data_IF_387801225595
#
_entry.id   IF_387801225595
#
_cell.length_a   1.000
_cell.length_b   1.000
_cell.length_c   1.000
_cell.angle_alpha   90.00
_cell.angle_beta   90.00
_cell.angle_gamma   90.00
#
_symmetry.space_group_name_H-M   'P 1'
#
loop_
_entity.id
_entity.type
_entity.pdbx_description
1 polymer ?
#
# COMPACT_ATOMS: atom_id res chain seq x y z
N UNK A 1 -1.11 8.68 -18.23
CA UNK A 1 -1.47 7.26 -17.58
C UNK A 1 -2.52 7.17 -16.70
N UNK A 2 -3.80 6.45 -16.68
CA UNK A 2 -5.15 6.32 -15.86
C UNK A 2 -5.22 7.02 -14.70
N UNK A 3 -6.05 7.85 -13.71
CA UNK A 3 -5.84 7.59 -12.32
C UNK A 3 -5.96 6.51 -11.45
N UNK A 4 -6.44 5.51 -11.69
CA UNK A 4 -6.54 4.22 -11.35
C UNK A 4 -5.54 3.29 -11.13
N UNK A 5 -4.78 3.44 -12.32
CA UNK A 5 -3.70 2.57 -12.60
C UNK A 5 -2.32 3.30 -11.76
N UNK A 6 -2.17 5.12 -11.15
CA UNK A 6 -1.41 5.77 -10.24
C UNK A 6 -1.79 5.20 -9.21
N UNK A 7 -2.97 5.48 -8.63
CA UNK A 7 -3.49 5.02 -7.07
C UNK A 7 -3.12 3.24 -7.09
N UNK A 8 -3.20 2.15 -7.70
CA UNK A 8 -3.05 1.02 -8.08
C UNK A 8 -1.20 0.90 -7.51
N UNK A 9 -0.50 1.53 -8.52
CA UNK A 9 1.45 1.61 -8.40
C UNK A 9 1.33 1.93 -6.68
N UNK A 10 1.08 2.96 -6.40
CA UNK A 10 1.01 3.78 -5.30
C UNK A 10 0.75 2.99 -3.94
N UNK A 11 -0.43 1.75 -4.10
CA UNK A 11 -1.03 1.36 -2.70
C UNK A 11 0.11 -0.17 -3.32
N UNK A 12 0.36 -0.33 -4.16
CA UNK A 12 1.59 -1.80 -4.36
C UNK A 12 2.73 -1.09 -3.57
N UNK A 13 3.29 0.06 -3.88
CA UNK A 13 4.07 0.55 -3.41
C UNK A 13 3.96 0.57 -2.05
N UNK A 14 3.36 1.22 -1.46
CA UNK A 14 2.80 1.00 -0.20
C UNK A 14 2.96 -0.22 0.78
N UNK A 15 2.12 -1.55 -0.10
CA UNK A 15 2.01 -2.43 0.48
C UNK A 15 4.05 -3.13 0.41
N UNK A 16 4.34 -2.81 -0.43
CA UNK A 16 5.72 -3.51 -0.65
C UNK A 16 6.56 -2.75 0.58
N UNK A 17 6.70 -1.84 0.44
CA UNK A 17 7.28 -0.93 1.78
C UNK A 17 6.70 -1.36 2.90
N UNK A 18 5.76 -1.94 3.40
CA UNK A 18 4.95 -1.86 5.06
C UNK A 18 5.45 -3.69 5.29
N UNK A 19 5.77 -4.55 3.54
CA UNK A 19 5.76 -6.05 4.06
C UNK A 19 7.35 -6.09 4.72
N UNK A 20 8.58 -4.92 3.84
CA UNK A 20 9.55 -5.42 3.98
C UNK A 20 9.59 -4.28 5.28
N UNK A 21 9.17 -3.18 5.96
CA UNK A 21 9.18 -2.82 7.16
C UNK A 21 8.70 -3.69 8.25
N UNK A 22 7.74 -4.53 8.10
CA UNK A 22 7.40 -5.74 9.35
C UNK A 22 8.40 -7.12 8.76
N UNK A 23 9.42 -7.28 8.22
CA UNK A 23 10.04 -7.92 8.08
C UNK A 23 11.67 -7.54 8.52
N UNK A 24 11.44 -6.96 9.58
CA UNK A 24 12.71 -6.07 10.43
C UNK A 24 13.96 -7.19 10.31
N UNK A 25 13.42 -8.27 10.86
CA UNK A 25 14.77 -10.08 10.87
C UNK A 25 15.58 -9.34 9.91
N UNK A 26 15.02 -10.01 8.65
CA UNK A 26 15.66 -9.57 7.13
C UNK A 26 16.45 -8.20 6.58
N UNK A 27 15.73 -6.66 6.89
CA UNK A 27 16.09 -6.05 6.65
C UNK A 27 17.06 -5.19 7.55
N UNK A 28 17.47 -5.66 8.89
CA UNK A 28 17.94 -5.05 10.04
C UNK A 28 17.55 -3.56 10.17
N UNK A 29 18.27 -3.28 11.20
CA UNK A 29 17.52 -2.01 12.19
C UNK A 29 17.53 -0.83 11.70
N UNK A 30 18.28 -0.15 11.01
CA UNK A 30 18.60 1.19 10.70
C UNK A 30 17.84 1.07 9.31
N UNK A 31 17.58 0.45 8.39
CA UNK A 31 17.12 -0.07 7.51
C UNK A 31 15.58 0.01 7.73
N UNK A 32 15.23 -0.74 8.83
CA UNK A 32 13.70 -0.65 9.21
C UNK A 32 13.04 0.86 9.75
N UNK A 33 14.03 1.71 10.24
CA UNK A 33 13.91 3.31 10.99
C UNK A 33 13.69 4.01 9.47
N UNK A 34 14.42 3.57 8.59
CA UNK A 34 13.92 4.94 7.20
C UNK A 34 12.93 4.11 6.39
N UNK A 35 13.24 3.21 6.75
CA UNK A 35 11.75 2.33 5.73
C UNK A 35 10.61 2.66 6.21
N UNK A 36 10.36 2.94 7.37
CA UNK A 36 9.15 3.81 8.75
C UNK A 36 9.15 5.16 7.96
N UNK A 37 10.29 5.78 7.88
CA UNK A 37 9.80 7.43 7.40
C UNK A 37 9.45 7.51 6.21
N UNK A 38 9.84 6.31 5.39
CA UNK A 38 9.18 6.28 3.47
C UNK A 38 7.98 6.09 3.47
N UNK A 39 7.50 5.31 4.34
CA UNK A 39 6.27 4.67 4.48
C UNK A 39 5.47 5.50 5.29
N UNK A 40 6.00 6.33 6.07
CA UNK A 40 5.03 7.76 6.55
C UNK A 40 5.00 8.90 5.80
N UNK A 41 5.82 8.77 4.77
CA UNK A 41 5.52 9.79 3.62
C UNK A 41 4.74 9.60 2.90
N UNK A 42 4.73 8.23 2.30
CA UNK A 42 4.02 7.20 1.22
C UNK A 42 2.27 7.65 1.33
N UNK A 43 2.47 7.37 3.19
CA UNK A 43 1.29 7.23 3.59
C UNK A 43 0.10 8.31 3.68
N UNK A 44 1.06 9.66 3.81
CA UNK A 44 0.60 11.24 3.64
C UNK A 44 0.63 11.61 2.36
N UNK A 45 1.51 11.59 1.28
CA UNK A 45 0.70 11.24 -0.27
C UNK A 45 -0.48 10.77 -0.36
N UNK A 46 -0.42 9.24 -0.10
CA UNK A 46 -1.92 8.14 -0.52
C UNK A 46 -2.94 9.40 0.45
N UNK A 47 -2.94 10.07 1.59
CA UNK A 47 -4.15 10.46 2.08
C UNK A 47 -4.13 11.73 1.39
N UNK A 48 -3.45 12.53 1.09
CA UNK A 48 -3.40 13.62 0.57
C UNK A 48 -4.40 13.69 -0.90
N UNK A 49 -4.05 12.70 -1.75
CA UNK A 49 -4.61 12.06 -2.77
C UNK A 49 -5.90 11.81 -2.58
N UNK A 50 -6.44 11.32 -1.32
CA UNK A 50 -7.86 10.27 -1.43
C UNK A 50 -8.50 11.82 -0.47
N UNK A 51 -8.23 12.91 -0.12
CA UNK A 51 -8.55 13.76 0.74
C UNK A 51 -10.19 14.57 0.79
N UNK A 52 -10.47 14.06 -0.62
CA UNK A 52 -11.61 14.83 -1.33
C UNK A 52 -12.94 13.59 -0.63
N UNK A 53 -12.05 12.44 -1.12
CA UNK A 53 -12.83 10.90 -0.74
C UNK A 53 -12.93 11.30 0.80
N UNK A 54 -12.34 11.38 1.87
CA UNK A 54 -12.01 11.17 3.62
C UNK A 54 -13.70 12.36 3.65
N UNK A 55 -12.92 13.69 3.60
CA UNK A 55 -14.17 14.63 3.76
C UNK A 55 -15.56 14.58 3.21
N UNK A 56 -15.79 14.04 2.02
CA UNK A 56 -16.79 13.69 1.05
C UNK A 56 -17.49 12.43 2.20
N UNK A 57 -16.85 11.39 2.77
CA UNK A 57 -17.24 10.47 3.27
C UNK A 57 -17.82 10.62 4.52
N UNK A 58 -16.63 11.21 5.49
CA UNK A 58 -17.11 11.82 6.44
C UNK A 58 -18.11 12.71 6.97
N UNK A 59 -18.20 13.53 5.67
CA UNK A 59 -19.76 14.23 6.17
C UNK A 59 -20.99 13.47 5.83
N UNK A 60 -21.16 12.36 5.10
CA UNK A 60 -22.29 11.37 4.91
C UNK A 60 -22.23 10.49 5.98
N UNK A 61 -20.88 10.33 6.88
CA UNK A 61 -20.77 9.01 7.64
C UNK A 61 -22.15 9.69 8.90
N UNK A 62 -22.62 10.48 8.91
CA UNK A 62 -24.07 10.97 10.33
C UNK A 62 -24.94 11.03 9.19
N UNK A 63 -25.07 10.56 8.33
CA UNK A 63 -26.32 10.81 7.27
C UNK A 63 -26.46 9.06 7.06
N UNK A 64 -27.11 8.93 6.17
CA UNK A 64 -27.72 7.63 5.13
C UNK A 64 -26.69 7.33 4.68
N UNK A 65 -25.77 5.86 4.72
CA UNK A 65 -24.36 5.49 4.27
C UNK A 65 -24.68 4.30 4.14
N UNK A 66 -24.52 3.35 3.22
CA UNK A 66 -24.59 2.19 3.29
C UNK A 66 -23.84 0.92 4.86
N UNK A 67 -24.27 0.03 5.05
CA UNK A 67 -23.59 -0.41 6.00
C UNK A 67 -21.57 -0.85 5.62
N UNK A 68 -22.13 -1.36 4.35
CA UNK A 68 -20.55 -1.64 4.12
C UNK A 68 -19.64 -0.45 4.05
N UNK A 69 -20.00 0.88 3.47
CA UNK A 69 -19.53 1.95 3.84
C UNK A 69 -18.99 2.57 4.58
N UNK A 70 -19.63 2.33 5.83
CA UNK A 70 -19.88 2.85 7.13
C UNK A 70 -18.48 1.84 7.80
N UNK A 71 -18.61 0.35 7.61
CA UNK A 71 -17.11 -0.96 7.57
C UNK A 71 -16.16 -0.26 7.14
N UNK A 72 -15.84 0.26 5.84
CA UNK A 72 -14.65 0.38 5.23
C UNK A 72 -14.13 1.99 5.48
N UNK A 73 -15.25 2.86 5.78
CA UNK A 73 -14.67 3.97 6.87
C UNK A 73 -14.17 4.01 8.04
N UNK A 74 -15.09 3.15 8.95
CA UNK A 74 -14.20 2.57 10.40
C UNK A 74 -12.68 1.87 9.85
N UNK A 75 -12.65 1.17 9.12
CA UNK A 75 -11.44 -0.05 8.74
C UNK A 75 -10.47 1.07 8.63
N UNK A 76 -10.68 2.24 7.18
CA UNK A 76 -9.45 2.65 6.90
C UNK A 76 -9.21 4.13 8.20
N UNK A 77 -10.30 4.87 9.05
CA UNK A 77 -9.68 5.33 9.90
C UNK A 77 -9.18 4.84 10.97
N UNK A 78 -9.76 3.25 11.46
CA UNK A 78 -8.66 2.60 12.33
C UNK A 78 -6.93 2.15 11.90
N UNK A 79 -6.78 2.35 10.28
CA UNK A 79 -5.85 1.98 9.55
C UNK A 79 -5.10 3.38 9.47
N UNK A 80 -5.92 4.51 9.54
CA UNK A 80 -4.69 5.83 10.17
C UNK A 80 -4.34 6.00 11.33
N UNK A 81 -5.32 5.96 12.30
CA UNK A 81 -4.77 6.12 13.50
C UNK A 81 -3.67 5.33 14.23
N UNK A 82 -3.67 3.61 13.53
CA UNK A 82 -2.92 3.05 14.10
C UNK A 82 -1.21 3.36 13.39
N UNK A 83 -1.17 3.74 12.28
CA UNK A 83 -0.24 3.93 11.64
C UNK A 83 0.62 5.06 11.65
N UNK A 84 -0.58 6.41 11.93
CA UNK A 84 0.06 7.22 12.95
C UNK A 84 0.62 6.94 13.82
N UNK A 85 0.04 5.83 14.74
CA UNK A 85 0.41 5.92 16.11
C UNK A 85 1.77 5.13 16.08
N UNK A 86 2.27 4.00 15.49
CA UNK A 86 3.58 3.34 14.97
C UNK A 86 4.69 4.16 14.63
N UNK A 87 4.31 4.70 13.19
CA UNK A 87 4.84 5.68 12.86
C UNK A 87 5.78 6.97 14.04
N UNK A 88 4.87 7.37 14.65
CA UNK A 88 5.40 8.41 15.76
C UNK A 88 5.60 7.64 16.84
N UNK A 89 5.63 7.10 17.40
CA UNK A 89 6.20 5.86 18.64
C UNK A 89 7.51 5.30 17.71
N UNK A 90 7.24 4.83 16.17
CA UNK A 90 8.57 4.49 15.87
C UNK A 90 9.51 5.64 15.68
N UNK A 91 9.47 6.94 15.39
CA UNK A 91 9.92 8.14 15.15
C UNK A 91 11.22 8.32 17.10
N UNK A 92 10.07 8.20 17.77
CA UNK A 92 10.61 8.39 19.39
C UNK A 92 11.38 7.55 19.78
N UNK A 93 11.24 6.48 19.56
CA UNK A 93 12.67 5.16 19.66
C UNK A 93 13.95 4.92 18.64
N UNK A 94 13.47 5.54 17.28
CA UNK A 94 14.51 5.74 16.79
C UNK A 94 15.48 6.31 17.11
N UNK A 95 16.90 5.37 17.28
CA UNK A 95 18.33 5.78 17.31
C UNK A 95 18.80 6.94 16.47
N UNK A 96 18.60 6.18 15.07
CA UNK A 96 19.82 6.14 13.87
C UNK A 96 19.02 8.19 13.62
N UNK A 97 17.77 8.12 13.51
CA UNK A 97 16.98 9.09 13.46
C UNK A 97 17.03 10.40 14.63
N UNK A 98 17.55 9.77 15.54
CA UNK A 98 17.58 11.55 16.65
C UNK A 98 19.51 11.32 16.70
N UNK A 99 20.22 10.22 15.98
CA UNK A 99 21.69 11.05 16.16
C UNK A 99 21.82 11.23 14.74
N UNK A 100 21.05 11.41 14.23
CA UNK A 100 21.46 12.39 12.55
C UNK A 100 20.77 13.79 13.09
N UNK A 101 19.81 14.04 13.87
CA UNK A 101 19.44 15.12 14.69
C UNK A 101 20.41 15.88 15.70
N UNK A 102 21.09 14.88 16.33
CA UNK A 102 21.64 15.84 17.42
C UNK A 102 21.07 15.68 18.46
N UNK A 103 19.80 14.58 18.80
CA UNK A 103 19.07 14.38 19.79
C UNK A 103 19.70 13.48 20.67
N UNK A 104 19.64 13.41 21.93
CA UNK A 104 19.59 11.83 22.71
C UNK A 104 18.00 11.54 22.28
N UNK A 105 17.83 10.09 21.92
CA UNK A 105 16.82 9.23 22.01
C UNK A 105 15.91 9.05 23.44
N UNK A 106 14.55 9.99 23.22
CA UNK A 106 13.70 10.12 24.70
C UNK A 106 13.31 7.99 24.77
N UNK A 107 13.78 7.71 24.12
CA UNK A 107 13.17 6.03 23.92
C UNK A 107 12.71 5.82 25.78
N UNK A 108 11.88 4.71 25.65
CA UNK A 108 11.50 3.92 26.80
C UNK A 108 10.34 2.74 26.59
N UNK A 109 9.83 2.40 27.56
CA UNK A 109 8.95 1.45 27.50
C UNK A 109 7.74 1.97 27.11
N UNK A 110 6.87 3.11 27.16
CA UNK A 110 6.06 3.52 27.01
C UNK A 110 6.09 3.48 25.25
N UNK A 111 6.83 4.41 25.25
CA UNK A 111 7.26 4.45 23.25
C UNK A 111 6.99 3.19 22.25
N UNK A 112 7.71 1.87 23.09
CA UNK A 112 8.20 0.65 22.91
C UNK A 112 6.87 -0.38 22.62
N UNK A 113 6.06 -0.22 24.02
CA UNK A 113 4.79 -0.64 23.93
C UNK A 113 3.99 -0.34 23.43
N UNK A 114 3.39 1.10 22.88
CA UNK A 114 3.00 1.87 21.83
C UNK A 114 3.53 1.09 20.54
N UNK A 115 4.26 0.91 20.12
CA UNK A 115 5.20 0.88 18.79
C UNK A 115 4.69 -0.60 18.69
N UNK A 116 4.94 -1.57 19.28
CA UNK A 116 4.13 -3.14 19.24
C UNK A 116 2.94 -3.59 19.06
N UNK A 117 2.12 -2.72 20.32
CA UNK A 117 1.02 -2.58 20.13
C UNK A 117 0.15 -2.32 19.00
N UNK A 118 0.73 -1.14 18.40
CA UNK A 118 0.32 -0.40 16.91
C UNK A 118 0.69 -1.33 15.67
N UNK A 119 2.13 -1.55 15.92
CA UNK A 119 2.62 -2.64 15.05
C UNK A 119 1.43 -4.01 14.70
N UNK A 120 0.55 -4.72 15.75
CA UNK A 120 -0.06 -5.94 15.84
C UNK A 120 -1.23 -5.15 15.02
N UNK A 121 -1.79 -4.05 15.74
CA UNK A 121 -2.94 -3.25 15.31
C UNK A 121 -2.78 -3.45 13.67
N UNK A 122 -1.78 -2.71 13.09
CA UNK A 122 -1.63 -2.16 11.67
C UNK A 122 -1.40 -3.67 10.93
N UNK A 123 -1.07 -4.61 11.48
CA UNK A 123 -0.53 -6.01 11.06
C UNK A 123 -2.18 -6.82 10.38
N UNK A 124 -3.01 -6.45 11.72
CA UNK A 124 -4.56 -7.15 11.54
C UNK A 124 -5.65 -6.38 11.15
N UNK A 125 -5.43 -4.73 10.83
CA UNK A 125 -6.26 -3.84 9.96
C UNK A 125 -5.92 -4.42 8.40
N UNK A 126 -4.43 -4.45 8.36
CA UNK A 126 -4.00 -4.48 6.64
C UNK A 126 -4.38 -5.45 6.29
N UNK A 127 -4.35 -7.19 7.00
CA UNK A 127 -4.97 -8.25 6.56
C UNK A 127 -6.39 -8.18 6.63
N UNK A 128 -7.31 -7.40 7.03
CA UNK A 128 -8.42 -7.47 6.95
C UNK A 128 -9.60 -6.31 6.14
N UNK A 129 -8.24 -5.38 5.86
CA UNK A 129 -8.49 -4.36 4.41
C UNK A 129 -8.49 -5.21 3.38
N UNK A 130 -7.50 -6.11 2.98
CA UNK A 130 -7.16 -6.50 1.81
C UNK A 130 -8.14 -7.73 1.75
N UNK A 131 -8.51 -8.48 2.64
CA UNK A 131 -9.82 -9.66 2.90
C UNK A 131 -10.99 -8.72 2.59
N UNK A 132 -10.95 -7.87 2.71
CA UNK A 132 -12.83 -7.30 2.39
C UNK A 132 -12.52 -6.49 1.12
N UNK A 133 -11.46 -6.73 0.62
CA UNK A 133 -10.88 -5.56 -0.57
C UNK A 133 -10.60 -7.02 -2.04
N UNK A 134 -10.57 -8.06 -1.70
CA UNK A 134 -9.90 -9.14 -2.12
C UNK A 134 -10.32 -9.61 -3.58
N UNK A 135 -11.90 -9.31 -3.66
CA UNK A 135 -12.81 -10.07 -5.13
C UNK A 135 -12.74 -8.44 -6.23
N UNK A 136 -11.91 -7.49 -5.34
CA UNK A 136 -11.39 -6.09 -6.43
C UNK A 136 -10.34 -6.14 -6.69
N UNK A 137 -9.11 -6.32 -5.55
CA UNK A 137 -8.06 -6.94 -6.09
C UNK A 137 -7.94 -7.78 -7.54
N UNK A 138 -8.21 -8.96 -7.36
CA UNK A 138 -8.10 -10.11 -8.37
C UNK A 138 -8.96 -9.65 -9.44
N UNK A 139 -9.84 -9.07 -9.48
CA UNK A 139 -10.34 -7.77 -10.84
C UNK A 139 -9.50 -6.77 -11.88
N UNK A 140 -8.64 -6.42 -10.72
CA UNK A 140 -7.62 -5.29 -11.12
C UNK A 140 -6.59 -6.15 -11.53
N UNK A 141 -5.91 -7.39 -10.93
CA UNK A 141 -4.78 -7.86 -11.78
C UNK A 141 -4.87 -8.60 -12.55
N UNK A 142 -6.31 -9.38 -12.94
CA UNK A 142 -7.10 -9.45 -13.99
C UNK A 142 -6.39 -8.80 -15.41
N UNK A 143 -7.23 -7.65 -14.92
CA UNK A 143 -7.30 -6.28 -16.23
C UNK A 143 -6.23 -5.86 -16.29
N UNK A 144 -5.09 -5.51 -15.39
CA UNK A 144 -4.14 -4.85 -15.54
C UNK A 144 -2.69 -5.50 -15.68
N UNK A 145 -2.90 -7.04 -15.08
CA UNK A 145 -1.35 -7.89 -15.31
C UNK A 145 -2.18 -8.78 -16.41
N UNK A 146 -2.80 -9.96 -16.47
CA UNK A 146 -3.02 -10.98 -17.04
C UNK A 146 -3.68 -10.71 -18.37
N UNK A 147 -4.76 -9.61 -18.84
CA UNK A 147 -4.92 -9.73 -20.22
C UNK A 147 -4.01 -8.98 -20.75
N UNK A 148 -3.28 -8.50 -20.72
CA UNK A 148 -2.18 -7.93 -21.41
C UNK A 148 -1.02 -8.65 -21.57
N UNK A 149 -0.61 -8.92 -20.72
CA UNK A 149 0.10 -10.28 -21.19
C UNK A 149 -0.36 -11.60 -22.28
N UNK A 150 -1.97 -11.83 -22.00
CA UNK A 150 -2.06 -13.14 -23.11
C UNK A 150 -2.69 -12.34 -24.48
N UNK A 151 -2.86 -10.97 -24.26
CA UNK A 151 -2.99 -10.43 -25.73
C UNK A 151 -1.32 -10.48 -26.43
N UNK A 152 -0.64 -9.54 -25.93
CA UNK A 152 0.95 -10.03 -26.31
C UNK A 152 1.29 -11.11 -26.82
N UNK A 153 0.93 -12.64 -26.30
CA UNK A 153 1.14 -13.66 -26.38
C UNK A 153 -0.02 -14.06 -27.55
N UNK A 154 -0.88 -13.66 -27.73
CA UNK A 154 -1.85 -14.01 -28.94
C UNK A 154 -1.20 -13.58 -30.24
N UNK A 155 -1.02 -11.95 -30.14
CA UNK A 155 -0.21 -11.56 -31.25
C UNK A 155 1.26 -12.07 -31.56
N UNK A 156 2.33 -12.82 -30.95
CA UNK A 156 3.35 -13.15 -30.84
C UNK A 156 2.87 -14.86 -31.71
N UNK A 157 1.91 -15.38 -31.26
CA UNK A 157 1.25 -16.69 -32.33
C UNK A 157 0.94 -16.50 -33.51
N UNK A 158 0.34 -15.41 -33.58
CA UNK A 158 -0.29 -15.16 -35.39
C UNK A 158 0.59 -15.10 -36.05
N UNK A 159 2.24 -14.49 -35.94
CA UNK A 159 2.81 -13.99 -37.07
C UNK A 159 4.13 -15.33 -37.56
N UNK A 160 3.92 -16.42 -36.96
CA UNK A 160 4.19 -17.42 -37.46
C UNK A 160 4.37 -17.82 -39.22
N UNK A 161 3.23 -17.60 -39.46
CA UNK A 161 2.85 -19.06 -40.88
C UNK A 161 2.15 -17.92 -42.39
N UNK A 162 2.90 -16.52 -42.17
CA UNK A 162 2.21 -15.33 -43.15
C UNK A 162 3.34 -15.27 -44.39
N UNK A 163 4.30 -16.15 -44.55
CA UNK A 163 5.29 -16.45 -45.99
C UNK A 163 4.56 -17.26 -46.53
N UNK A 164 3.81 -17.47 -47.26
CA UNK A 164 3.58 -18.36 -48.40
C UNK A 164 4.54 -17.19 -49.55
N UNK A 165 5.03 -17.23 -50.08
CA UNK A 165 5.63 -16.76 -51.24
C UNK A 165 4.76 -17.59 -52.70
N UNK A 166 4.21 -16.37 -53.26
CA UNK A 166 3.45 -16.98 -54.32
C UNK A 166 4.71 -17.66 -55.39
N UNK A 167 4.12 -18.62 -56.18
CA UNK A 167 4.75 -18.88 -57.21
C UNK A 167 4.89 -18.57 -58.17
N UNK A 168 5.95 -17.92 -58.89
CA UNK A 168 6.02 -17.60 -60.28
C UNK A 168 6.21 -18.42 -61.06
N UNK A 169 5.01 -18.24 -62.08
CA UNK A 169 4.28 -18.76 -63.05
C UNK A 169 5.36 -17.77 -64.42
N UNK A 170 5.85 -19.14 -65.25
CA UNK A 170 6.47 -19.00 -66.22
C UNK A 170 5.79 -19.07 -67.55
#
# INVERSE_FOLDING_TARGET
MNQTKKNLLIDVGIAAAFLLAVAQEATGQTIHEWLGIALGGALMVHLLLHWKWVVATTQRFFGKLARQARINYLLNLGLLVSFTTVIGSGLMISESVMATLGLASPGGGLWEGLHHLSTNLVIGLVALHIALHWHWIMNAVKRYIVQPMMQSNKSKKAIPNAITVPAKDR
#
